data_IF_977770436853
#
_entry.id   IF_977770436853
#
_cell.length_a   1.000
_cell.length_b   1.000
_cell.length_c   1.000
_cell.angle_alpha   90.00
_cell.angle_beta   90.00
_cell.angle_gamma   90.00
#
_symmetry.space_group_name_H-M   'P 1'
#
loop_
_entity.id
_entity.type
_entity.pdbx_description
1 polymer ?
#
# COMPACT_ATOMS: atom_id res chain seq x y z
N UNK A 1 21.78 -13.99 4.40
CA UNK A 1 21.17 -13.84 3.73
C UNK A 1 20.29 -13.01 4.72
N UNK A 2 20.60 -11.42 4.25
CA UNK A 2 19.89 -10.41 4.67
C UNK A 2 18.72 -10.74 4.64
N UNK A 3 18.17 -10.72 6.24
CA UNK A 3 16.37 -10.32 6.34
C UNK A 3 16.20 -9.16 5.48
N UNK A 4 16.15 -8.81 4.47
CA UNK A 4 16.06 -7.24 3.98
C UNK A 4 15.28 -5.92 4.53
N UNK A 5 15.44 -5.02 5.76
CA UNK A 5 15.14 -4.18 6.13
C UNK A 5 13.54 -3.94 5.27
N UNK A 6 12.81 -4.31 5.76
CA UNK A 6 11.60 -3.32 5.10
C UNK A 6 11.99 -2.30 4.85
N UNK A 7 12.08 -1.21 3.52
CA UNK A 7 12.28 0.34 2.82
C UNK A 7 11.50 0.72 2.56
N UNK A 8 10.71 1.82 3.33
CA UNK A 8 9.05 2.21 3.36
C UNK A 8 9.49 2.72 1.94
N UNK A 9 10.43 3.75 1.31
CA UNK A 9 10.65 3.98 0.00
C UNK A 9 10.37 2.91 -1.42
N UNK A 10 10.44 2.24 -1.23
CA UNK A 10 10.27 0.82 -1.88
C UNK A 10 8.58 0.53 -2.23
N UNK A 11 8.17 1.06 -1.09
CA UNK A 11 6.84 0.86 -1.17
C UNK A 11 6.11 1.90 -1.77
N UNK A 12 6.53 3.41 -1.03
CA UNK A 12 5.95 4.46 -1.70
C UNK A 12 6.25 4.31 -3.00
N UNK A 13 7.19 4.19 -4.01
CA UNK A 13 7.72 4.00 -5.32
C UNK A 13 6.25 2.88 -5.41
N UNK A 14 6.09 1.58 -5.23
CA UNK A 14 5.17 0.99 -5.48
C UNK A 14 3.99 1.39 -5.83
N UNK A 15 3.16 2.27 -4.46
CA UNK A 15 2.40 2.75 -4.50
C UNK A 15 2.00 3.98 -5.66
N UNK A 16 3.06 4.35 -5.84
CA UNK A 16 3.01 5.57 -7.40
C UNK A 16 2.11 4.95 -8.43
N UNK A 17 2.59 3.63 -8.68
CA UNK A 17 2.14 3.05 -9.54
C UNK A 17 0.37 2.83 -9.60
N UNK A 18 0.05 3.10 -8.58
CA UNK A 18 -1.59 2.64 -8.54
C UNK A 18 -2.59 3.92 -8.54
N UNK A 19 -3.73 3.59 -9.23
CA UNK A 19 -4.60 4.34 -9.60
C UNK A 19 -5.05 5.32 -7.83
N UNK A 20 -5.61 6.80 -8.07
CA UNK A 20 -5.57 7.28 -7.23
C UNK A 20 -7.35 7.39 -7.07
N UNK A 21 -8.07 7.13 -5.81
CA UNK A 21 -9.12 6.55 -5.49
C UNK A 21 -9.25 5.04 -5.25
N UNK A 22 -10.52 4.49 -5.79
CA UNK A 22 -10.85 3.20 -5.76
C UNK A 22 -10.26 2.18 -6.75
N UNK A 23 -9.68 0.99 -6.40
CA UNK A 23 -9.57 0.34 -7.07
C UNK A 23 -9.77 -1.30 -7.17
N UNK A 24 -10.10 -2.43 -7.70
CA UNK A 24 -10.39 -3.51 -7.91
C UNK A 24 -8.46 -3.92 -7.77
N UNK A 25 -8.53 -5.15 -7.18
CA UNK A 25 -7.44 -5.89 -7.98
C UNK A 25 -7.15 -7.37 -6.57
N UNK A 26 -6.52 -7.98 -6.69
CA UNK A 26 -5.52 -9.69 -6.86
C UNK A 26 -4.25 -9.25 -5.42
N UNK A 27 -4.61 -10.02 -4.64
CA UNK A 27 -3.15 -10.13 -4.25
C UNK A 27 -3.65 -11.84 -3.09
N UNK A 28 -2.49 -12.76 -3.64
CA UNK A 28 -2.20 -14.12 -3.11
C UNK A 28 -3.68 -14.76 -3.25
N UNK A 29 -4.31 -14.71 -4.31
CA UNK A 29 -5.40 -15.33 -5.06
C UNK A 29 -6.53 -14.79 -4.40
N UNK A 30 -6.30 -13.92 -3.59
CA UNK A 30 -7.49 -13.20 -3.33
C UNK A 30 -7.87 -11.85 -3.86
N UNK A 31 -9.48 -11.61 -4.01
CA UNK A 31 -10.04 -10.19 -4.92
C UNK A 31 -9.71 -9.23 -3.31
N UNK A 32 -9.01 -8.10 -3.78
CA UNK A 32 -9.51 -6.33 -3.16
C UNK A 32 -10.24 -5.19 -3.49
N UNK A 33 -10.72 -4.91 -2.96
CA UNK A 33 -11.15 -3.63 -2.92
C UNK A 33 -10.19 -2.45 -2.26
N UNK A 34 -9.46 -1.81 -3.13
CA UNK A 34 -8.33 -0.83 -2.64
C UNK A 34 -8.91 0.52 -3.04
N UNK A 35 -8.82 1.85 -1.88
CA UNK A 35 -8.63 2.83 -1.94
C UNK A 35 -7.50 3.63 -1.67
N UNK A 36 -6.64 4.20 -2.15
CA UNK A 36 -5.56 5.22 -2.52
C UNK A 36 -5.95 6.60 -2.45
N UNK A 37 -5.36 7.05 -1.41
CA UNK A 37 -4.91 8.68 -1.36
C UNK A 37 -4.18 9.23 -0.80
N UNK A 38 -3.95 10.14 -2.07
CA UNK A 38 -2.94 11.20 -1.74
C UNK A 38 -3.00 12.88 -1.41
N UNK A 39 -2.11 13.61 -0.50
CA UNK A 39 -2.04 14.78 -0.49
C UNK A 39 -2.10 14.91 -1.47
N UNK A 40 -2.24 16.67 -1.19
CA UNK A 40 -2.15 17.40 -2.34
C UNK A 40 -0.47 17.98 -3.04
N UNK A 41 0.40 17.83 -1.90
CA UNK A 41 1.83 17.92 -1.90
C UNK A 41 2.35 16.37 -2.86
N UNK A 42 1.38 15.44 -2.30
CA UNK A 42 2.25 13.55 -2.55
C UNK A 42 3.23 13.24 -1.73
N UNK A 43 2.77 14.16 -0.39
CA UNK A 43 3.96 13.64 1.21
C UNK A 43 3.43 12.74 1.66
N UNK A 44 1.85 12.38 1.67
CA UNK A 44 1.32 11.55 2.55
C UNK A 44 0.39 10.55 1.03
N UNK A 45 0.37 9.33 2.02
CA UNK A 45 -0.27 8.71 1.17
C UNK A 45 -1.21 7.34 2.23
N UNK A 46 -2.70 7.83 1.73
CA UNK A 46 -3.78 7.12 2.98
C UNK A 46 -3.91 5.58 1.77
N UNK A 47 -3.86 4.26 2.27
CA UNK A 47 -3.86 2.84 1.86
C UNK A 47 -4.74 2.25 2.90
N UNK A 48 -6.11 2.37 2.29
CA UNK A 48 -7.14 0.83 3.05
C UNK A 48 -7.73 0.00 1.73
N UNK A 49 -7.60 -0.83 2.14
CA UNK A 49 -8.07 -2.34 1.44
C UNK A 49 -9.02 -3.08 2.27
N UNK A 50 -9.88 -3.88 1.45
CA UNK A 50 -10.64 -4.82 2.63
C UNK A 50 -11.00 -5.75 1.20
N UNK A 51 -10.49 -7.46 1.42
CA UNK A 51 -10.97 -8.61 0.92
C UNK A 51 -12.53 -8.89 0.34
N UNK A 52 -13.00 -8.91 -0.43
CA UNK A 52 -13.72 -8.87 -1.36
C UNK A 52 -14.70 -10.73 -0.42
N UNK A 53 -15.59 -10.77 -0.09
CA UNK A 53 -16.08 -11.70 0.24
C UNK A 53 -15.50 -12.43 1.02
N UNK A 54 -14.52 -11.65 1.76
CA UNK A 54 -13.29 -12.17 3.39
C UNK A 54 -13.68 -11.79 4.05
N UNK A 55 -12.76 -11.15 5.58
CA UNK A 55 -12.26 -10.38 6.56
C UNK A 55 -10.89 -9.95 6.32
N UNK A 56 -10.13 -9.86 5.18
CA UNK A 56 -9.03 -9.66 5.19
C UNK A 56 -8.74 -7.81 4.99
N UNK A 57 -8.25 -7.00 5.96
CA UNK A 57 -7.98 -5.61 5.78
C UNK A 57 -6.38 -5.51 5.35
N UNK A 58 -6.27 -4.25 5.38
CA UNK A 58 -5.16 -3.60 4.91
C UNK A 58 -5.02 -2.26 5.14
N UNK A 59 -4.41 -1.53 6.05
CA UNK A 59 -4.68 -0.16 6.10
C UNK A 59 -3.43 0.51 6.73
N UNK A 60 -3.03 1.80 6.14
CA UNK A 60 -1.25 2.11 6.30
C UNK A 60 -1.75 3.46 5.80
N UNK A 61 -0.54 4.58 6.78
CA UNK A 61 -0.39 5.62 6.14
C UNK A 61 1.50 5.51 5.78
N UNK A 62 1.69 6.43 4.29
CA UNK A 62 3.47 5.92 4.10
C UNK A 62 3.61 7.72 4.68
N UNK A 63 4.53 7.85 4.43
CA UNK A 63 4.62 9.73 4.53
C UNK A 63 6.03 9.61 3.96
N UNK A 64 6.21 10.70 3.20
CA UNK A 64 7.60 11.38 2.26
C UNK A 64 8.26 12.07 3.40
N UNK A 65 9.51 12.10 3.89
CA UNK A 65 10.59 12.81 4.38
C UNK A 65 10.98 13.78 3.83
N UNK A 66 11.61 14.71 3.98
CA UNK A 66 12.45 15.90 3.55
C UNK A 66 13.97 15.65 3.12
N UNK A 67 14.25 14.42 3.67
CA UNK A 67 16.01 13.94 3.34
C UNK A 67 16.05 12.80 1.88
N UNK A 68 14.52 12.71 1.64
CA UNK A 68 14.52 11.64 0.64
C UNK A 68 13.72 10.47 1.23
N UNK A 69 14.04 10.15 2.43
CA UNK A 69 13.42 8.73 3.17
C UNK A 69 11.72 9.04 3.06
N UNK A 70 11.51 7.26 3.54
CA UNK A 70 10.05 7.69 4.05
C UNK A 70 9.47 6.56 5.13
N UNK A 71 8.66 7.09 5.62
CA UNK A 71 8.26 6.27 6.93
C UNK A 71 6.55 5.73 6.93
N UNK A 72 6.72 4.30 6.75
CA UNK A 72 5.36 3.49 6.99
C UNK A 72 4.93 3.39 7.99
N UNK A 73 3.52 3.97 7.95
CA UNK A 73 2.73 3.71 9.42
C UNK A 73 1.13 2.38 9.41
N UNK A 74 1.36 1.62 9.77
CA UNK A 74 0.17 0.38 9.60
C UNK A 74 -0.93 0.72 10.52
N UNK A 75 -1.39 0.76 10.65
CA UNK A 75 -3.02 0.60 11.33
C UNK A 75 -3.31 -0.73 11.85
N UNK A 76 -3.13 -0.77 13.49
CA UNK A 76 -3.83 -2.29 14.05
C UNK A 76 -2.95 -3.18 13.40
N UNK A 77 -2.05 -3.75 12.22
CA UNK A 77 -1.34 -4.51 11.96
C UNK A 77 0.16 -4.58 11.22
N UNK A 78 0.77 -5.76 11.51
CA UNK A 78 2.46 -5.40 11.35
C UNK A 78 2.58 -5.15 10.13
N UNK A 79 3.66 -4.45 10.11
CA UNK A 79 4.72 -3.42 8.67
C UNK A 79 4.86 -4.67 7.74
N UNK A 80 5.02 -5.80 8.26
CA UNK A 80 5.24 -6.79 7.86
C UNK A 80 4.50 -6.91 6.26
N UNK A 81 3.19 -7.30 7.21
CA UNK A 81 1.89 -7.65 6.37
C UNK A 81 1.32 -6.71 5.14
N UNK A 82 1.63 -5.36 6.01
CA UNK A 82 1.26 -4.01 4.57
C UNK A 82 2.29 -3.91 4.02
N UNK A 83 3.47 -4.20 3.75
CA UNK A 83 4.91 -4.53 3.07
C UNK A 83 4.03 -5.80 1.58
N UNK A 84 4.13 -6.53 2.20
CA UNK A 84 3.62 -7.73 1.28
C UNK A 84 2.76 -7.65 0.67
N UNK A 85 1.89 -6.69 1.31
CA UNK A 85 0.35 -6.56 0.14
C UNK A 85 0.78 -5.58 -0.82
N UNK A 86 1.60 -4.36 -0.29
CA UNK A 86 1.91 -3.33 -1.48
C UNK A 86 2.82 -3.92 -2.13
N UNK A 87 3.62 -4.84 -2.41
CA UNK A 87 4.65 -5.28 -3.16
C UNK A 87 4.16 -6.37 -3.89
N UNK A 88 3.10 -7.10 -3.16
CA UNK A 88 1.93 -8.22 -3.97
C UNK A 88 0.91 -7.87 -4.82
N UNK A 89 0.25 -6.84 -4.49
CA UNK A 89 -1.19 -6.45 -4.91
C UNK A 89 -0.73 -6.04 -6.29
N UNK A 90 -1.63 -6.72 -7.19
CA UNK A 90 -1.97 -6.63 -8.59
C UNK A 90 -3.35 -5.04 -8.51
N UNK A 91 -3.58 -4.08 -9.12
CA UNK A 91 -4.67 -3.61 -9.17
C UNK A 91 -5.36 -2.95 -10.69
N UNK A 92 -6.15 -3.87 -10.59
CA UNK A 92 -6.69 -3.74 -12.15
C UNK A 92 -6.78 -1.83 -12.33
N UNK A 93 -5.99 -2.27 -13.62
CA UNK A 93 -6.00 -0.96 -14.15
C UNK A 93 -7.45 -1.03 -15.42
N UNK A 94 -8.76 -0.09 -15.11
CA UNK A 94 -9.28 0.31 -16.72
C UNK A 94 -8.01 0.77 -17.81
N UNK A 95 -8.99 0.15 -18.76
CA UNK A 95 -8.27 0.52 -20.03
C UNK A 95 -8.42 1.57 -20.79
#
# INVERSE_FOLDING_TARGET
MATGCLEPRILAERLDGWPEGHCEGSFEGRRFGVTLHRSGDGRRIWLYGEERGGGGIVSANLYRLADGEALLRPCEMPAEVVARFVLGFRPEIPS
#
